data_IF_154200339388
#
_entry.id   IF_154200339388
#
_cell.length_a   1.000
_cell.length_b   1.000
_cell.length_c   1.000
_cell.angle_alpha   90.00
_cell.angle_beta   90.00
_cell.angle_gamma   90.00
#
_symmetry.space_group_name_H-M   'P 1'
#
loop_
_entity.id
_entity.type
_entity.pdbx_description
1 polymer ?
#
# COMPACT_ATOMS: atom_id res chain seq x y z
N UNK A 1 -6.13 -4.46 -9.80
CA UNK A 1 -4.73 -4.87 -9.10
C UNK A 1 -4.05 -5.77 -9.66
N UNK A 2 -4.81 -7.26 -10.06
CA UNK A 2 -4.71 -8.21 -10.92
C UNK A 2 -3.56 -8.47 -11.84
N UNK A 3 -3.69 -7.54 -12.80
CA UNK A 3 -2.99 -7.17 -14.00
C UNK A 3 -1.68 -7.04 -13.86
N UNK A 4 -1.26 -5.87 -12.54
CA UNK A 4 -0.45 -5.38 -12.35
C UNK A 4 0.74 -6.07 -11.39
N UNK A 5 -0.66 -7.00 -10.73
CA UNK A 5 0.46 -7.47 -9.53
C UNK A 5 1.39 -8.77 -10.53
N UNK A 6 0.88 -9.32 -11.71
CA UNK A 6 0.80 -10.62 -12.41
C UNK A 6 2.31 -9.99 -13.59
N UNK A 7 2.20 -8.55 -14.28
CA UNK A 7 3.25 -8.29 -14.45
C UNK A 7 4.83 -7.49 -13.47
N UNK A 8 4.50 -7.28 -12.70
CA UNK A 8 5.84 -7.41 -11.75
C UNK A 8 6.35 -8.93 -10.97
N UNK A 9 5.59 -9.58 -11.08
CA UNK A 9 5.86 -11.14 -11.26
C UNK A 9 6.83 -11.54 -12.24
N UNK A 10 6.17 -11.64 -13.34
CA UNK A 10 6.51 -11.57 -14.61
C UNK A 10 8.20 -11.30 -14.70
N UNK A 11 7.92 -9.76 -14.56
CA UNK A 11 9.13 -9.07 -14.74
C UNK A 11 10.08 -8.88 -13.22
N UNK A 12 9.84 -9.75 -12.51
CA UNK A 12 10.82 -9.59 -11.44
C UNK A 12 10.91 -8.04 -10.65
N UNK A 13 10.13 -7.58 -10.27
CA UNK A 13 9.64 -5.95 -10.27
C UNK A 13 8.62 -5.83 -8.90
N UNK A 14 9.16 -5.03 -7.59
CA UNK A 14 8.62 -4.79 -6.86
C UNK A 14 7.37 -3.60 -6.91
N UNK A 15 6.24 -4.11 -6.09
CA UNK A 15 5.12 -3.50 -6.47
C UNK A 15 4.80 -3.09 -5.40
N UNK A 16 4.88 -1.70 -4.99
CA UNK A 16 4.29 -0.37 -4.30
C UNK A 16 2.98 -0.11 -4.57
N UNK A 17 2.10 -0.16 -3.39
CA UNK A 17 0.99 0.66 -3.44
C UNK A 17 0.65 1.87 -3.21
N UNK A 18 0.68 3.41 -3.36
CA UNK A 18 0.40 4.22 -3.46
C UNK A 18 -1.49 4.48 -3.00
N UNK A 19 -1.53 4.02 -1.63
CA UNK A 19 -3.18 3.90 -1.05
C UNK A 19 -3.14 5.38 0.07
N UNK A 20 -2.63 6.60 -0.70
CA UNK A 20 -2.73 7.87 0.56
C UNK A 20 -4.60 8.34 0.22
N UNK A 21 -5.13 7.52 -0.86
CA UNK A 21 -6.08 8.21 -1.11
C UNK A 21 -7.71 7.25 -0.75
N UNK A 22 -6.90 5.93 -0.33
CA UNK A 22 -7.80 5.00 -0.37
C UNK A 22 -8.40 3.99 0.58
N UNK A 23 -7.37 4.74 1.69
CA UNK A 23 -8.26 4.33 3.32
C UNK A 23 -9.78 3.34 2.94
N UNK A 24 -9.33 2.35 3.56
CA UNK A 24 -10.34 1.59 3.66
C UNK A 24 -11.21 0.70 2.56
N UNK A 25 -10.75 1.00 1.07
CA UNK A 25 -11.10 0.60 -0.02
C UNK A 25 -10.39 -1.35 -0.26
N UNK A 26 -11.40 -1.52 -0.74
CA UNK A 26 -10.90 -3.54 -1.45
C UNK A 26 -10.51 -3.17 -2.79
N UNK A 27 -9.92 -4.22 -3.23
CA UNK A 27 -10.06 -5.01 -4.53
C UNK A 27 -10.22 -6.51 -4.79
N UNK A 28 -11.19 -6.80 -5.20
CA UNK A 28 -12.09 -8.65 -5.03
C UNK A 28 -11.63 -9.00 -3.18
N UNK A 29 -12.09 -7.99 -3.23
CA UNK A 29 -12.26 -8.32 -1.61
C UNK A 29 -11.38 -8.20 -0.03
N UNK A 30 -10.33 -7.95 -1.05
CA UNK A 30 -9.21 -7.83 0.15
C UNK A 30 -8.94 -6.35 0.34
N UNK A 31 -8.33 -5.80 1.64
CA UNK A 31 -8.07 -4.81 1.87
C UNK A 31 -6.76 -3.74 0.48
N UNK A 32 -7.22 -2.45 0.16
CA UNK A 32 -6.19 -2.50 -0.44
C UNK A 32 -4.94 -1.93 0.48
N UNK A 33 -3.93 -1.96 0.20
CA UNK A 33 -2.25 -1.50 0.88
C UNK A 33 -1.73 -3.44 1.30
N UNK A 34 -2.24 -4.35 1.15
CA UNK A 34 -1.91 -5.64 1.29
C UNK A 34 -1.90 -6.43 0.05
N UNK A 35 -1.58 -6.03 -0.71
CA UNK A 35 -1.22 -6.15 -2.47
C UNK A 35 -0.20 -6.15 -2.84
N UNK A 36 0.58 -5.24 -2.67
CA UNK A 36 2.18 -5.44 -3.31
C UNK A 36 2.80 -5.53 -1.83
N UNK A 37 4.13 -5.37 -1.99
CA UNK A 37 5.24 -5.33 -1.22
C UNK A 37 5.20 -4.86 -0.51
N UNK A 38 5.26 -3.29 -0.66
CA UNK A 38 4.96 -2.21 0.34
C UNK A 38 3.51 -1.32 -0.15
N UNK A 39 3.09 -0.70 1.23
CA UNK A 39 2.23 0.21 1.07
C UNK A 39 2.49 1.65 1.63
N UNK A 40 1.57 2.67 1.22
CA UNK A 40 1.43 4.08 1.71
C UNK A 40 0.67 4.50 2.12
N UNK A 41 0.51 5.15 3.05
CA UNK A 41 -1.25 5.95 3.37
C UNK A 41 -0.79 7.00 3.95
N UNK A 42 -1.71 8.09 3.39
CA UNK A 42 -1.74 9.31 4.08
C UNK A 42 -2.32 9.99 4.87
N UNK A 43 -2.20 10.71 6.23
CA UNK A 43 -3.19 10.92 6.88
C UNK A 43 -2.91 12.30 7.37
N UNK A 44 -2.78 12.91 5.77
CA UNK A 44 -2.85 14.21 6.41
C UNK A 44 -4.13 15.10 6.26
N UNK A 45 -4.70 16.19 6.66
CA UNK A 45 -6.04 16.41 6.55
C UNK A 45 -6.96 16.74 5.81
N UNK A 46 -6.58 16.47 4.58
CA UNK A 46 -7.95 16.21 2.94
C UNK A 46 -7.91 14.71 2.92
N UNK A 47 -7.38 13.77 3.61
CA UNK A 47 -7.64 12.37 2.73
C UNK A 47 -8.47 11.57 3.84
N UNK A 48 -9.29 10.51 3.61
CA UNK A 48 -9.91 9.69 3.99
C UNK A 48 -10.28 9.28 5.19
N UNK A 49 -9.07 8.86 5.93
CA UNK A 49 -8.94 9.07 7.36
C UNK A 49 -7.59 9.80 7.37
N UNK A 50 -8.03 11.28 8.59
CA UNK A 50 -6.74 12.15 9.29
C UNK A 50 -6.59 12.08 10.33
N UNK A 51 -5.02 12.40 10.43
CA UNK A 51 -4.21 12.48 11.87
C UNK A 51 -3.58 14.07 11.70
N UNK A 52 -4.10 14.83 10.78
CA UNK A 52 -3.66 16.03 10.69
C UNK A 52 -2.63 16.09 9.40
N UNK A 53 -1.44 15.73 9.93
CA UNK A 53 -0.67 15.26 9.28
C UNK A 53 0.56 13.56 9.47
N UNK A 54 0.67 13.52 8.52
CA UNK A 54 1.79 12.07 8.87
C UNK A 54 1.40 11.03 7.50
N UNK A 55 1.65 9.44 7.78
CA UNK A 55 1.64 8.55 6.56
C UNK A 55 1.85 7.48 7.56
N UNK A 56 1.90 6.44 6.89
CA UNK A 56 1.53 4.81 7.60
C UNK A 56 2.33 3.79 6.46
N UNK A 57 3.34 2.99 6.85
CA UNK A 57 3.97 2.01 5.90
C UNK A 57 2.89 0.67 6.15
N UNK A 58 2.48 -0.01 5.39
CA UNK A 58 1.97 -1.38 5.55
C UNK A 58 3.10 -2.21 4.65
N UNK A 59 3.58 -3.63 5.15
CA UNK A 59 4.61 -4.43 4.74
C UNK A 59 4.10 -5.92 5.24
N UNK A 60 4.12 -6.98 4.57
CA UNK A 60 4.29 -8.66 5.18
C UNK A 60 5.97 -8.87 5.00
N UNK A 61 6.60 -8.02 4.68
CA UNK A 61 8.33 -8.02 4.87
C UNK A 61 9.00 -7.52 6.23
N UNK A 62 9.25 -8.50 6.72
CA UNK A 62 9.81 -8.10 8.36
C UNK A 62 10.90 -7.04 7.99
N UNK A 63 12.02 -7.42 7.25
CA UNK A 63 13.32 -6.95 6.45
C UNK A 63 12.84 -5.66 6.48
N UNK A 64 11.90 -5.31 5.96
CA UNK A 64 11.14 -3.98 5.02
C UNK A 64 10.56 -2.87 6.04
N UNK A 65 10.25 -4.05 6.75
CA UNK A 65 9.72 -3.27 8.56
C UNK A 65 10.37 -2.80 9.31
N UNK A 66 11.44 -3.21 9.73
CA UNK A 66 12.62 -2.92 10.70
C UNK A 66 13.73 -2.21 9.47
N UNK A 67 13.57 -1.66 8.39
CA UNK A 67 14.73 -0.45 7.67
C UNK A 67 13.47 0.71 7.48
N UNK A 68 12.54 0.60 7.80
CA UNK A 68 11.40 1.94 7.49
C UNK A 68 11.78 2.86 8.62
#
# INVERSE_FOLDING_TARGET
MQPVIEACERHGLRLIEDCCQSHGAKYRGAKVGSMGDVATFSLNQNKNLSAGEGGLLTTDDDEVYEKA
#
